data_IF_033291740501
#
_entry.id   IF_033291740501
#
_cell.length_a   1.000
_cell.length_b   1.000
_cell.length_c   1.000
_cell.angle_alpha   90.00
_cell.angle_beta   90.00
_cell.angle_gamma   90.00
#
_symmetry.space_group_name_H-M   'P 1'
#
loop_
_entity.id
_entity.type
_entity.pdbx_description
1 polymer ?
#
# COMPACT_ATOMS: atom_id res chain seq x y z
N UNK A 1 -44.77 -68.82 69.47
CA UNK A 1 -44.44 -69.17 67.80
C UNK A 1 -42.80 -68.25 67.81
N UNK A 2 -41.72 -69.03 67.94
CA UNK A 2 -40.67 -68.72 67.42
C UNK A 2 -40.46 -67.32 66.26
N UNK A 3 -40.29 -66.38 66.27
CA UNK A 3 -39.64 -65.05 65.26
C UNK A 3 -38.88 -66.05 63.87
N UNK A 4 -39.14 -65.77 63.06
CA UNK A 4 -38.18 -66.63 61.68
C UNK A 4 -37.53 -65.35 60.74
N UNK A 5 -37.83 -64.03 61.02
CA UNK A 5 -36.81 -63.13 60.88
C UNK A 5 -35.47 -62.22 61.81
N UNK A 6 -34.75 -61.73 60.98
CA UNK A 6 -33.69 -60.93 61.58
C UNK A 6 -34.39 -60.24 62.63
N UNK A 7 -34.77 -59.50 62.11
CA UNK A 7 -35.65 -58.20 63.56
C UNK A 7 -36.79 -58.74 64.52
N UNK A 8 -36.50 -59.86 64.60
CA UNK A 8 -37.79 -60.56 65.78
C UNK A 8 -37.20 -61.36 66.88
N UNK A 9 -35.68 -61.63 66.30
CA UNK A 9 -34.77 -61.84 67.01
C UNK A 9 -34.34 -60.92 67.67
N UNK A 10 -33.67 -60.53 66.99
CA UNK A 10 -32.55 -59.06 66.59
C UNK A 10 -33.09 -57.92 68.09
N UNK A 11 -34.20 -57.80 67.84
CA UNK A 11 -34.88 -56.12 67.77
C UNK A 11 -34.03 -55.35 69.03
N UNK A 12 -33.75 -56.35 70.54
CA UNK A 12 -33.30 -55.59 71.35
C UNK A 12 -31.90 -55.16 71.33
N UNK A 13 -31.47 -56.18 70.81
CA UNK A 13 -29.58 -55.79 70.01
C UNK A 13 -29.45 -54.51 69.10
N UNK A 14 -30.40 -54.30 68.28
CA UNK A 14 -30.54 -53.89 67.50
C UNK A 14 -30.68 -52.04 68.10
N UNK A 15 -31.98 -52.27 69.08
CA UNK A 15 -31.96 -50.91 69.88
C UNK A 15 -30.89 -50.65 70.78
N UNK A 16 -30.17 -51.59 71.50
CA UNK A 16 -28.90 -51.33 72.10
C UNK A 16 -27.56 -50.76 72.01
N UNK A 17 -27.46 -51.15 70.43
CA UNK A 17 -25.70 -50.51 69.75
C UNK A 17 -25.93 -49.27 69.55
N UNK A 18 -24.62 -48.92 70.50
CA UNK A 18 -24.77 -47.03 70.54
C UNK A 18 -23.78 -46.35 69.48
N UNK A 19 -23.01 -47.39 68.98
CA UNK A 19 -22.05 -46.99 67.85
C UNK A 19 -21.75 -48.03 66.56
N UNK A 20 -22.05 -48.00 65.07
CA UNK A 20 -23.41 -46.46 65.28
C UNK A 20 -24.57 -46.78 65.68
N UNK A 21 -25.09 -45.93 66.50
CA UNK A 21 -26.45 -46.11 67.29
C UNK A 21 -27.85 -46.52 65.94
N UNK A 22 -28.32 -47.27 65.83
CA UNK A 22 -28.99 -47.77 65.43
C UNK A 22 -30.36 -46.59 64.92
N UNK A 23 -31.20 -47.01 66.37
CA UNK A 23 -32.63 -46.29 66.17
C UNK A 23 -32.35 -44.60 65.87
N UNK A 24 -31.06 -43.67 66.34
CA UNK A 24 -30.95 -42.75 66.49
C UNK A 24 -30.62 -42.32 64.89
N UNK A 25 -29.70 -43.22 64.48
CA UNK A 25 -29.34 -43.10 62.67
C UNK A 25 -30.37 -43.61 61.72
N UNK A 26 -31.60 -44.56 62.32
CA UNK A 26 -32.82 -44.50 61.61
C UNK A 26 -32.30 -45.67 60.63
N UNK A 27 -31.95 -46.69 60.83
CA UNK A 27 -31.35 -47.67 60.05
C UNK A 27 -32.29 -48.56 59.56
N UNK A 28 -32.45 -49.16 58.05
CA UNK A 28 -33.54 -50.23 57.77
C UNK A 28 -33.20 -51.21 58.59
N UNK A 29 -34.58 -52.26 58.68
CA UNK A 29 -34.60 -53.68 59.79
C UNK A 29 -33.98 -54.31 58.93
N UNK A 30 -34.20 -54.36 57.27
CA UNK A 30 -33.00 -55.73 56.47
C UNK A 30 -31.57 -55.60 57.07
N UNK A 31 -31.20 -56.25 58.25
CA UNK A 31 -30.05 -56.63 59.17
C UNK A 31 -28.90 -56.99 57.65
N UNK A 32 -29.77 -57.52 56.67
CA UNK A 32 -28.50 -58.45 55.47
C UNK A 32 -27.97 -57.49 54.62
N UNK A 33 -28.28 -56.08 54.60
CA UNK A 33 -28.05 -54.79 54.08
C UNK A 33 -25.93 -54.32 54.32
N UNK A 34 -26.35 -54.86 55.75
CA UNK A 34 -25.02 -54.91 56.66
C UNK A 34 -24.25 -55.57 57.21
N UNK A 35 -24.75 -56.88 57.59
CA UNK A 35 -24.39 -58.06 58.40
C UNK A 35 -24.68 -59.23 57.48
N UNK A 36 -23.67 -60.08 57.68
CA UNK A 36 -23.85 -61.46 57.46
C UNK A 36 -24.07 -62.27 58.20
N UNK A 37 -24.62 -63.44 58.51
CA UNK A 37 -25.24 -64.21 59.36
C UNK A 37 -23.80 -65.29 60.05
N UNK A 38 -22.56 -65.14 58.81
CA UNK A 38 -21.36 -65.79 60.01
C UNK A 38 -20.26 -65.15 60.51
N UNK A 39 -20.84 -63.53 60.43
CA UNK A 39 -20.20 -62.69 61.25
C UNK A 39 -20.85 -61.04 61.22
N UNK A 40 -21.96 -61.29 62.28
CA UNK A 40 -22.04 -59.85 62.83
C UNK A 40 -21.31 -58.44 62.63
N UNK A 41 -20.27 -58.73 63.03
CA UNK A 41 -19.12 -57.80 63.38
C UNK A 41 -17.81 -58.02 62.18
N UNK A 42 -16.90 -57.11 61.67
CA UNK A 42 -17.98 -55.50 61.07
C UNK A 42 -18.84 -55.84 60.44
N UNK A 43 -19.85 -54.91 60.70
CA UNK A 43 -20.38 -54.59 59.22
C UNK A 43 -19.82 -54.24 57.85
N UNK A 44 -20.54 -54.47 56.79
CA UNK A 44 -20.05 -54.28 55.86
C UNK A 44 -21.36 -53.77 54.84
N UNK A 45 -21.22 -52.26 54.60
CA UNK A 45 -21.68 -51.59 53.53
C UNK A 45 -21.06 -50.74 52.37
N UNK A 46 -20.76 -51.00 51.06
CA UNK A 46 -20.09 -50.75 50.44
C UNK A 46 -20.90 -49.30 49.17
N UNK A 47 -20.16 -48.28 49.54
CA UNK A 47 -21.26 -46.89 48.86
C UNK A 47 -21.19 -46.75 47.77
N UNK A 48 -19.02 -47.22 47.47
CA UNK A 48 -19.41 -47.67 45.56
C UNK A 48 -19.82 -48.13 44.81
N UNK A 49 -20.70 -48.65 45.08
CA UNK A 49 -22.28 -49.06 44.57
C UNK A 49 -23.54 -48.51 43.93
N UNK A 50 -23.56 -47.68 44.95
CA UNK A 50 -24.56 -46.41 44.73
C UNK A 50 -23.71 -45.11 44.21
N UNK A 51 -23.54 -44.51 45.18
CA UNK A 51 -22.63 -43.09 45.59
C UNK A 51 -21.16 -42.95 46.48
N UNK A 52 -20.02 -43.13 44.98
CA UNK A 52 -18.49 -43.33 45.93
C UNK A 52 -18.08 -42.35 46.65
N UNK A 53 -17.86 -42.21 48.12
CA UNK A 53 -17.85 -41.09 48.52
C UNK A 53 -16.06 -40.86 48.43
N UNK A 54 -16.36 -39.92 47.38
CA UNK A 54 -15.16 -39.34 47.31
C UNK A 54 -14.90 -37.94 47.43
N UNK A 55 -12.97 -37.07 47.42
CA UNK A 55 -12.90 -35.67 47.67
C UNK A 55 -13.10 -35.73 49.00
N UNK A 56 -14.10 -34.22 49.31
CA UNK A 56 -14.61 -33.94 50.50
C UNK A 56 -15.15 -34.85 51.59
N UNK A 57 -16.47 -35.43 50.66
CA UNK A 57 -17.18 -36.61 51.29
C UNK A 57 -16.30 -37.69 51.65
N UNK A 58 -15.53 -38.19 51.03
CA UNK A 58 -14.96 -39.13 52.25
C UNK A 58 -14.54 -39.20 53.22
N UNK A 59 -14.36 -37.59 53.81
CA UNK A 59 -14.40 -37.67 55.46
C UNK A 59 -15.02 -38.12 55.73
N UNK A 60 -16.99 -38.24 55.56
CA UNK A 60 -17.83 -38.72 56.20
C UNK A 60 -18.24 -39.71 56.13
N UNK A 61 -17.67 -40.70 55.28
CA UNK A 61 -18.04 -42.12 55.54
C UNK A 61 -18.17 -42.60 57.03
N UNK A 62 -17.92 -42.44 58.00
CA UNK A 62 -18.54 -42.44 59.33
C UNK A 62 -19.67 -41.73 59.86
N UNK A 63 -20.42 -40.77 59.34
CA UNK A 63 -21.01 -39.77 59.43
C UNK A 63 -22.28 -39.78 58.72
N UNK A 64 -23.72 -41.21 59.52
CA UNK A 64 -24.53 -41.38 57.84
C UNK A 64 -25.31 -40.11 58.02
N UNK A 65 -25.98 -39.53 59.33
CA UNK A 65 -26.66 -38.57 59.53
C UNK A 65 -26.48 -37.31 58.82
N UNK A 66 -25.20 -37.16 58.52
CA UNK A 66 -24.89 -36.27 57.84
C UNK A 66 -25.21 -36.17 55.93
N UNK A 67 -25.59 -37.12 55.73
CA UNK A 67 -26.31 -37.43 54.18
C UNK A 67 -27.55 -37.92 54.51
N UNK A 68 -28.16 -38.85 55.47
CA UNK A 68 -29.36 -39.33 55.77
C UNK A 68 -30.11 -38.84 56.56
N UNK A 69 -30.25 -37.57 56.82
CA UNK A 69 -31.23 -36.58 58.03
C UNK A 69 -32.79 -36.68 57.39
N UNK A 70 -33.27 -37.20 56.47
CA UNK A 70 -34.28 -37.27 56.23
C UNK A 70 -34.77 -38.69 56.05
N UNK A 71 -33.87 -39.66 56.21
CA UNK A 71 -33.72 -40.89 56.01
C UNK A 71 -33.06 -41.64 54.89
N UNK A 72 -33.08 -42.96 54.47
CA UNK A 72 -32.41 -43.33 53.56
C UNK A 72 -32.62 -43.88 52.39
N UNK A 73 -33.93 -43.05 51.94
CA UNK A 73 -34.63 -43.56 50.98
C UNK A 73 -34.68 -42.37 50.00
N UNK A 74 -34.40 -42.15 48.76
CA UNK A 74 -34.80 -41.19 47.85
C UNK A 74 -33.24 -40.11 48.77
N UNK A 75 -32.04 -40.62 49.52
CA UNK A 75 -31.21 -39.19 49.48
C UNK A 75 -30.67 -38.71 48.05
N UNK A 76 -30.31 -37.50 47.53
CA UNK A 76 -29.51 -36.82 46.69
C UNK A 76 -28.93 -37.55 46.16
N UNK A 77 -28.28 -37.44 45.05
CA UNK A 77 -27.31 -37.91 44.56
C UNK A 77 -26.12 -37.06 43.59
N UNK A 78 -26.81 -36.08 43.28
CA UNK A 78 -26.47 -34.71 42.16
C UNK A 78 -26.58 -33.48 43.10
N UNK A 79 -25.08 -32.70 42.73
CA UNK A 79 -24.56 -32.02 43.80
C UNK A 79 -25.74 -30.82 44.77
N UNK A 80 -26.57 -30.66 43.34
CA UNK A 80 -27.87 -29.09 43.49
C UNK A 80 -28.68 -30.21 44.86
N UNK A 81 -28.92 -31.24 44.38
CA UNK A 81 -29.92 -31.80 45.81
C UNK A 81 -29.33 -31.61 46.94
N UNK A 82 -28.23 -31.20 47.55
CA UNK A 82 -27.56 -31.63 49.07
C UNK A 82 -27.29 -29.74 48.75
N UNK A 83 -26.36 -29.38 47.74
CA UNK A 83 -26.05 -27.62 48.03
C UNK A 83 -26.44 -26.74 47.12
N UNK A 84 -27.93 -27.01 47.01
CA UNK A 84 -28.35 -25.57 47.02
C UNK A 84 -28.13 -24.63 47.54
N UNK A 85 -28.60 -24.17 48.79
CA UNK A 85 -28.51 -23.15 49.91
C UNK A 85 -27.30 -22.71 49.67
N UNK A 86 -25.77 -23.33 49.64
CA UNK A 86 -24.80 -22.97 49.03
C UNK A 86 -24.70 -22.12 47.82
N UNK A 87 -25.53 -22.64 46.78
CA UNK A 87 -25.32 -22.23 45.72
C UNK A 87 -25.91 -21.07 45.46
N UNK A 88 -27.18 -20.59 45.88
CA UNK A 88 -27.82 -19.60 46.71
C UNK A 88 -27.04 -18.36 47.23
N UNK A 89 -26.34 -19.03 48.38
CA UNK A 89 -25.82 -17.98 48.99
C UNK A 89 -24.31 -17.53 48.95
N UNK A 90 -23.83 -18.13 47.87
CA UNK A 90 -22.54 -17.59 47.17
C UNK A 90 -22.61 -16.07 46.53
N UNK A 91 -21.82 -15.58 46.74
CA UNK A 91 -21.69 -13.62 46.02
C UNK A 91 -20.68 -13.57 45.37
N UNK A 92 -19.45 -14.65 45.47
CA UNK A 92 -18.33 -14.07 44.81
C UNK A 92 -17.72 -15.29 44.42
N UNK A 93 -18.19 -16.14 43.02
CA UNK A 93 -19.26 -15.31 41.85
C UNK A 93 -20.63 -15.56 42.27
N UNK A 94 -21.45 -14.73 42.38
CA UNK A 94 -22.76 -14.40 42.55
C UNK A 94 -23.64 -15.52 41.55
N UNK A 95 -23.82 -16.81 41.78
CA UNK A 95 -24.43 -17.55 40.86
C UNK A 95 -25.47 -17.55 40.34
N UNK A 96 -26.76 -16.79 41.31
CA UNK A 96 -28.10 -16.68 40.64
C UNK A 96 -27.59 -15.37 40.27
N UNK A 97 -27.49 -14.49 40.58
CA UNK A 97 -27.59 -13.01 39.60
C UNK A 97 -26.58 -13.63 38.65
N UNK A 98 -25.32 -13.75 38.49
CA UNK A 98 -24.82 -14.30 36.88
C UNK A 98 -25.62 -15.72 36.47
N UNK A 99 -26.72 -16.37 36.89
CA UNK A 99 -27.36 -17.31 35.99
C UNK A 99 -26.22 -18.55 35.91
N UNK A 100 -25.81 -18.92 36.40
CA UNK A 100 -24.90 -20.29 36.60
C UNK A 100 -25.94 -21.49 36.41
N UNK A 101 -25.15 -22.35 35.98
CA UNK A 101 -25.96 -23.30 35.82
C UNK A 101 -25.74 -24.25 37.16
N UNK A 102 -26.81 -25.28 37.43
CA UNK A 102 -27.06 -26.07 38.33
C UNK A 102 -26.19 -27.07 38.52
N UNK A 103 -25.29 -27.77 37.25
CA UNK A 103 -24.63 -29.05 37.12
C UNK A 103 -23.06 -28.31 37.25
N UNK A 104 -22.80 -28.23 38.70
CA UNK A 104 -21.72 -28.04 39.47
C UNK A 104 -20.28 -28.35 38.75
N UNK A 105 -20.20 -29.36 37.96
CA UNK A 105 -19.19 -30.70 37.62
C UNK A 105 -18.54 -29.87 36.37
N UNK A 106 -19.19 -28.24 35.76
CA UNK A 106 -18.41 -27.23 34.91
C UNK A 106 -17.36 -26.93 35.39
N UNK A 107 -17.73 -26.58 36.79
CA UNK A 107 -16.94 -25.27 37.49
C UNK A 107 -16.15 -25.86 38.56
N UNK A 108 -16.82 -27.11 39.64
CA UNK A 108 -16.30 -27.49 40.60
C UNK A 108 -16.19 -29.19 40.73
N UNK A 109 -15.14 -29.95 41.68
CA UNK A 109 -15.00 -30.93 41.69
C UNK A 109 -15.52 -31.27 42.87
N UNK A 110 -15.32 -32.85 43.76
CA UNK A 110 -15.71 -33.41 44.66
C UNK A 110 -14.50 -33.18 45.88
N UNK A 111 -13.75 -32.79 45.37
CA UNK A 111 -12.60 -32.40 46.53
C UNK A 111 -12.69 -31.04 47.33
N UNK A 112 -12.87 -29.55 46.44
CA UNK A 112 -13.11 -28.92 46.95
C UNK A 112 -14.11 -27.64 45.97
N UNK A 113 -14.82 -26.59 46.92
CA UNK A 113 -15.42 -25.58 46.42
C UNK A 113 -14.75 -24.88 45.48
N UNK A 114 -13.43 -24.50 46.33
CA UNK A 114 -12.69 -23.43 45.74
C UNK A 114 -11.40 -24.04 45.63
N UNK A 115 -10.08 -23.52 45.03
CA UNK A 115 -10.92 -22.80 43.67
C UNK A 115 -11.57 -23.55 42.67
N UNK A 116 -12.65 -23.01 41.76
CA UNK A 116 -13.34 -23.85 40.61
C UNK A 116 -11.91 -23.57 39.64
N UNK A 117 -12.64 -25.18 38.89
CA UNK A 117 -11.62 -24.80 37.55
C UNK A 117 -11.82 -24.77 36.42
N UNK A 118 -12.69 -23.66 35.99
CA UNK A 118 -13.01 -23.13 34.93
C UNK A 118 -12.11 -22.74 34.06
N UNK A 119 -12.05 -22.74 32.82
CA UNK A 119 -10.47 -22.03 32.18
C UNK A 119 -10.90 -20.88 31.16
N UNK A 120 -10.92 -19.86 30.59
CA UNK A 120 -11.31 -19.23 29.48
C UNK A 120 -10.18 -19.37 28.43
N UNK A 121 -9.53 -20.01 28.23
CA UNK A 121 -7.91 -19.79 27.37
C UNK A 121 -8.78 -20.97 26.21
N UNK A 122 -9.62 -21.86 26.54
CA UNK A 122 -10.61 -22.60 25.52
C UNK A 122 -11.46 -22.26 24.78
N UNK A 123 -12.23 -20.95 25.35
CA UNK A 123 -13.30 -19.91 24.60
C UNK A 123 -12.97 -18.74 24.27
N UNK A 124 -12.39 -17.46 24.95
CA UNK A 124 -12.34 -16.48 24.83
C UNK A 124 -11.02 -15.96 26.08
N UNK A 125 -9.51 -15.92 25.38
CA UNK A 125 -8.76 -15.91 26.28
C UNK A 125 -8.33 -14.27 26.96
N UNK A 126 -8.51 -14.23 28.17
CA UNK A 126 -8.41 -13.08 28.46
C UNK A 126 -6.58 -12.31 28.86
N UNK A 127 -6.76 -11.38 27.34
CA UNK A 127 -5.51 -10.99 27.39
C UNK A 127 -5.54 -9.34 27.48
N UNK A 128 -4.04 -9.07 27.59
CA UNK A 128 -3.84 -8.06 27.48
C UNK A 128 -4.55 -6.85 28.89
N UNK A 129 -5.64 -5.82 28.88
CA UNK A 129 -6.24 -5.50 29.62
C UNK A 129 -7.83 -5.86 29.96
N UNK A 130 -8.27 -6.56 29.22
CA UNK A 130 -8.89 -7.95 29.66
C UNK A 130 -8.91 -8.84 30.87
N UNK A 131 -7.49 -8.99 30.98
CA UNK A 131 -6.35 -9.96 32.24
C UNK A 131 -7.14 -9.29 33.41
N UNK A 132 -6.89 -8.34 33.59
CA UNK A 132 -7.27 -7.73 34.73
C UNK A 132 -8.53 -8.07 35.46
N UNK A 133 -9.64 -8.51 34.26
CA UNK A 133 -11.01 -8.71 34.85
C UNK A 133 -11.51 -9.82 35.03
N UNK A 134 -10.31 -11.12 34.89
CA UNK A 134 -10.60 -12.49 35.18
C UNK A 134 -11.35 -12.90 36.94
N UNK A 135 -11.34 -11.85 37.41
CA UNK A 135 -12.19 -12.17 38.48
C UNK A 135 -13.65 -11.02 38.67
N UNK A 136 -13.86 -10.37 37.59
CA UNK A 136 -15.38 -9.65 37.63
C UNK A 136 -16.02 -10.25 36.70
N UNK A 137 -16.62 -11.13 36.61
CA UNK A 137 -17.71 -12.26 36.07
C UNK A 137 -18.48 -11.10 35.63
N UNK A 138 -19.10 -10.45 36.42
CA UNK A 138 -20.27 -9.00 35.80
C UNK A 138 -19.78 -8.45 35.36
N UNK A 139 -18.63 -8.04 34.82
CA UNK A 139 -18.51 -7.29 33.99
C UNK A 139 -18.69 -7.63 32.62
N UNK A 140 -18.73 -9.02 32.14
CA UNK A 140 -18.32 -9.62 31.11
C UNK A 140 -20.00 -10.00 30.63
N UNK A 141 -20.15 -10.53 32.12
CA UNK A 141 -21.50 -11.80 31.96
C UNK A 141 -22.63 -11.01 32.68
N UNK A 142 -22.76 -9.63 32.54
CA UNK A 142 -24.09 -8.79 33.12
C UNK A 142 -25.76 -9.26 32.78
N UNK A 143 -25.87 -9.78 31.98
CA UNK A 143 -27.26 -10.69 31.11
C UNK A 143 -26.95 -11.63 31.10
N UNK A 144 -26.25 -12.68 31.66
CA UNK A 144 -25.87 -13.97 31.90
C UNK A 144 -24.59 -14.76 30.99
N UNK A 145 -24.83 -15.47 31.30
CA UNK A 145 -23.28 -16.75 30.77
C UNK A 145 -23.78 -16.61 29.20
N UNK A 146 -24.21 -17.13 28.45
CA UNK A 146 -24.58 -17.15 27.05
C UNK A 146 -24.77 -16.47 26.52
N UNK A 147 -24.35 -16.62 25.21
CA UNK A 147 -23.85 -15.26 24.47
C UNK A 147 -23.43 -14.15 24.26
N UNK A 148 -22.57 -14.28 25.50
CA UNK A 148 -21.65 -12.76 25.99
C UNK A 148 -20.48 -12.80 24.37
N UNK A 149 -20.79 -11.48 23.74
CA UNK A 149 -19.79 -11.30 22.66
C UNK A 149 -18.49 -11.68 22.31
N UNK A 150 -17.79 -12.13 21.88
CA UNK A 150 -16.36 -11.87 21.60
C UNK A 150 -15.56 -11.27 20.99
N UNK A 151 -16.25 -10.66 20.00
CA UNK A 151 -15.72 -9.55 19.33
C UNK A 151 -15.69 -8.29 19.34
N UNK A 152 -14.97 -7.54 19.29
CA UNK A 152 -14.90 -5.94 20.10
C UNK A 152 -15.66 -5.18 19.86
N UNK A 153 -16.43 -5.16 18.72
CA UNK A 153 -17.65 -3.99 18.49
C UNK A 153 -19.22 -4.85 19.65
N UNK A 154 -18.90 -6.23 19.54
CA UNK A 154 -20.36 -6.28 20.51
C UNK A 154 -20.15 -6.25 22.17
N UNK A 155 -18.82 -5.34 22.75
CA UNK A 155 -18.55 -4.60 23.77
C UNK A 155 -18.50 -3.15 23.41
N UNK A 156 -17.92 -2.78 22.70
CA UNK A 156 -17.08 -1.55 22.30
C UNK A 156 -17.63 -0.46 21.03
N UNK A 157 -19.01 -0.95 21.11
CA UNK A 157 -20.25 -0.60 19.95
C UNK A 157 -19.36 1.42 20.28
N UNK A 158 -20.19 1.21 21.55
CA UNK A 158 -21.07 2.93 22.60
C UNK A 158 -19.33 3.57 22.33
N UNK A 159 -17.82 2.75 23.23
CA UNK A 159 -16.81 3.79 22.37
C UNK A 159 -16.12 3.68 21.02
N UNK A 160 -16.26 3.37 20.21
CA UNK A 160 -16.47 3.61 18.79
C UNK A 160 -17.17 4.51 18.45
N UNK A 161 -18.44 4.84 18.60
CA UNK A 161 -19.77 6.08 18.31
C UNK A 161 -19.14 7.30 18.95
N UNK A 162 -18.44 6.98 19.97
CA UNK A 162 -18.29 8.31 21.24
C UNK A 162 -16.62 8.62 20.76
N UNK A 163 -15.59 7.76 20.00
CA UNK A 163 -14.75 8.87 19.66
C UNK A 163 -14.87 9.63 18.80
N UNK A 164 -14.07 10.72 18.74
CA UNK A 164 -13.65 12.03 18.02
C UNK A 164 -12.57 12.34 17.87
N UNK A 165 -11.62 11.62 17.95
CA UNK A 165 -9.92 12.05 17.50
C UNK A 165 -9.57 10.97 17.17
N UNK A 166 -9.34 9.96 15.91
CA UNK A 166 -10.05 10.32 14.59
C UNK A 166 -11.84 9.93 14.66
N UNK A 167 -12.03 10.50 14.36
CA UNK A 167 -13.87 10.40 14.52
C UNK A 167 -14.37 9.36 13.54
N UNK A 168 -14.15 7.89 14.37
CA UNK A 168 -14.66 6.88 13.34
C UNK A 168 -15.92 6.63 12.64
N UNK A 169 -16.79 6.96 13.22
CA UNK A 169 -18.54 7.42 12.36
C UNK A 169 -18.04 7.97 11.00
N UNK A 170 -17.61 9.52 11.32
CA UNK A 170 -17.54 10.20 10.45
C UNK A 170 -16.91 9.79 9.47
N UNK A 171 -15.59 9.21 9.50
CA UNK A 171 -14.53 8.53 8.87
C UNK A 171 -14.22 7.14 8.48
N UNK A 172 -15.84 6.50 8.62
CA UNK A 172 -16.29 5.10 7.90
C UNK A 172 -15.14 4.27 8.14
N UNK A 173 -14.64 4.39 9.68
CA UNK A 173 -13.92 3.22 10.05
C UNK A 173 -14.44 1.99 9.60
N UNK A 174 -13.69 1.04 9.16
CA UNK A 174 -14.32 -0.80 9.49
C UNK A 174 -14.38 -0.63 11.12
N UNK A 175 -15.23 -1.78 11.19
CA UNK A 175 -15.31 -2.50 12.54
C UNK A 175 -14.35 -3.63 12.98
N UNK A 176 -13.58 -3.95 12.15
CA UNK A 176 -12.46 -4.92 12.36
C UNK A 176 -11.52 -4.00 12.89
N UNK A 177 -11.68 -3.86 14.38
CA UNK A 177 -10.86 -3.37 15.52
C UNK A 177 -9.36 -3.57 15.30
N UNK A 178 -9.17 -4.64 14.81
CA UNK A 178 -7.60 -5.12 15.27
C UNK A 178 -6.99 -5.08 13.91
N UNK A 179 -7.37 -4.41 12.88
CA UNK A 179 -6.35 -3.24 12.14
C UNK A 179 -5.66 -2.21 12.24
N UNK A 180 -6.30 -1.74 13.78
CA UNK A 180 -5.62 -0.76 14.06
C UNK A 180 -5.38 -0.52 16.11
N UNK A 181 -6.21 -1.32 16.64
CA UNK A 181 -5.98 -1.85 18.12
C UNK A 181 -5.77 -3.02 18.09
N UNK A 182 -4.85 -3.21 19.36
CA UNK A 182 -4.74 -4.12 20.32
C UNK A 182 -5.22 -4.26 21.29
N UNK A 183 -5.76 -5.99 22.11
CA UNK A 183 -6.33 -6.02 23.66
C UNK A 183 -5.76 -5.44 24.58
N UNK A 184 -3.92 -4.57 24.75
CA UNK A 184 -3.64 -4.42 25.32
C UNK A 184 -3.94 -3.20 25.86
N UNK A 185 -3.94 -1.98 24.72
CA UNK A 185 -4.84 -0.97 24.79
C UNK A 185 -5.33 -0.32 23.29
N UNK A 186 -5.78 0.46 23.35
CA UNK A 186 -6.96 1.12 22.48
C UNK A 186 -5.79 2.44 22.38
N UNK A 187 -5.14 2.87 23.09
CA UNK A 187 -4.19 3.77 22.53
C UNK A 187 -2.82 3.35 22.77
N UNK A 188 -1.49 4.12 22.48
CA UNK A 188 -1.63 4.60 20.84
C UNK A 188 -2.32 3.13 19.89
N UNK A 189 -3.19 3.83 18.88
CA UNK A 189 -3.33 3.10 17.78
C UNK A 189 -2.11 2.43 16.86
N UNK A 190 -2.12 1.85 16.38
CA UNK A 190 -1.10 1.92 14.99
C UNK A 190 -1.57 1.25 13.87
N UNK A 191 -1.16 1.77 12.81
CA UNK A 191 -2.11 1.21 11.37
C UNK A 191 -0.62 1.78 10.50
N UNK A 192 0.12 0.97 9.70
CA UNK A 192 0.95 1.34 8.55
C UNK A 192 0.75 1.20 7.65
N UNK A 193 1.11 2.36 6.73
CA UNK A 193 0.69 2.67 4.96
C UNK A 193 1.71 2.21 4.52
N UNK A 194 3.18 1.77 5.72
CA UNK A 194 4.06 1.59 4.66
C UNK A 194 4.12 0.65 3.64
N UNK A 195 3.39 -0.58 4.07
CA UNK A 195 3.26 -1.80 3.41
C UNK A 195 2.20 -1.90 2.33
N UNK A 196 1.63 -0.38 2.55
CA UNK A 196 0.03 -0.70 1.27
C UNK A 196 0.87 0.58 0.12
N UNK A 197 0.86 1.75 0.92
CA UNK A 197 0.84 2.65 -0.22
C UNK A 197 1.63 3.70 1.11
N UNK A 198 3.25 4.24 0.76
CA UNK A 198 4.42 5.32 1.55
C UNK A 198 3.55 6.64 1.67
N UNK A 199 2.99 6.77 2.48
CA UNK A 199 2.67 8.45 2.35
C UNK A 199 3.96 9.26 2.92
N UNK A 200 4.45 9.68 1.52
CA UNK A 200 5.78 10.60 1.21
C UNK A 200 5.76 11.94 0.57
N UNK A 201 6.08 13.00 0.65
CA UNK A 201 6.49 14.31 0.11
C UNK A 201 4.95 14.60 0.44
N UNK A 202 4.01 15.65 -0.44
CA UNK A 202 2.86 16.45 0.14
C UNK A 202 1.80 15.30 0.86
N UNK A 203 2.10 14.39 0.26
CA UNK A 203 0.91 12.85 1.17
C UNK A 203 1.14 12.97 2.70
N UNK A 204 2.73 12.95 3.01
CA UNK A 204 2.90 13.10 4.22
C UNK A 204 2.14 14.13 5.40
N UNK A 205 2.22 14.99 4.56
CA UNK A 205 1.58 16.36 5.72
C UNK A 205 -0.12 15.66 5.89
N UNK A 206 -0.52 15.27 5.26
CA UNK A 206 -2.35 15.14 4.97
C UNK A 206 -2.45 13.48 5.73
N UNK A 207 -1.43 12.96 6.32
CA UNK A 207 -1.28 11.51 6.64
C UNK A 207 -2.80 11.22 7.82
N UNK A 208 -2.85 12.23 8.58
CA UNK A 208 -3.95 12.39 9.68
C UNK A 208 -5.40 12.37 9.32
N UNK A 209 -5.60 13.00 7.84
CA UNK A 209 -6.93 13.27 7.36
C UNK A 209 -6.99 12.50 6.59
N UNK A 210 -7.52 11.29 6.84
CA UNK A 210 -8.12 10.15 5.83
C UNK A 210 -9.18 10.18 5.08
N UNK A 211 -9.85 11.29 5.49
CA UNK A 211 -10.93 11.18 4.21
C UNK A 211 -10.67 12.32 3.30
N UNK A 212 -9.53 12.72 3.24
CA UNK A 212 -8.86 13.53 1.94
C UNK A 212 -8.03 12.58 1.21
N UNK A 213 -8.11 11.36 1.14
CA UNK A 213 -7.75 10.04 0.44
C UNK A 213 -9.07 8.84 0.15
N UNK A 214 -9.25 8.52 1.65
CA UNK A 214 -10.78 7.95 1.89
C UNK A 214 -12.18 7.88 1.75
N UNK A 215 -12.30 9.31 0.85
CA UNK A 215 -13.38 9.87 0.31
C UNK A 215 -14.50 9.08 0.26
N UNK A 216 -14.04 7.71 -0.75
CA UNK A 216 -15.15 7.01 -1.10
C UNK A 216 -14.86 5.63 -0.77
N UNK A 217 -14.81 5.37 1.09
CA UNK A 217 -14.61 4.56 1.67
C UNK A 217 -12.79 4.26 1.27
N UNK A 218 -12.08 2.85 2.51
CA UNK A 218 -10.98 2.52 2.45
C UNK A 218 -10.90 1.06 1.42
N UNK A 219 -12.04 0.69 0.96
CA UNK A 219 -11.79 -0.28 -0.21
C UNK A 219 -11.57 0.06 -1.70
N UNK A 220 -10.50 -0.06 -2.23
CA UNK A 220 -9.80 0.30 -3.50
C UNK A 220 -9.59 1.58 -3.53
N UNK A 221 -9.02 1.98 -2.54
CA UNK A 221 -8.33 3.83 -2.48
C UNK A 221 -7.40 3.53 -4.04
N UNK A 222 -7.53 4.87 -4.91
CA UNK A 222 -6.03 4.49 -6.09
C UNK A 222 -5.12 4.75 -5.57
N UNK A 223 -4.02 3.64 -5.79
CA UNK A 223 -2.43 3.94 -5.27
C UNK A 223 -1.61 4.54 -6.44
N UNK A 224 -2.36 5.08 -7.54
CA UNK A 224 -1.63 5.44 -8.82
C UNK A 224 -1.77 7.11 -9.08
N UNK A 225 -1.12 8.18 -9.29
CA UNK A 225 -1.51 9.53 -9.35
C UNK A 225 -2.44 10.14 -9.93
N UNK A 226 -2.73 9.15 -11.43
CA UNK A 226 -4.13 9.23 -12.07
C UNK A 226 -5.11 9.34 -11.41
N UNK A 227 -5.21 8.35 -10.54
CA UNK A 227 -6.94 7.65 -9.91
C UNK A 227 -7.41 8.25 -9.28
N UNK A 228 -6.26 9.48 -8.35
CA UNK A 228 -6.38 10.77 -7.53
C UNK A 228 -6.35 12.09 -8.25
N UNK A 229 -5.36 12.31 -9.25
CA UNK A 229 -5.47 13.48 -10.00
C UNK A 229 -5.79 13.60 -10.93
N UNK A 230 -6.98 12.98 -11.94
CA UNK A 230 -7.40 13.13 -13.15
C UNK A 230 -8.02 14.29 -13.69
N UNK A 231 -8.61 14.57 -12.73
CA UNK A 231 -9.22 16.19 -12.60
C UNK A 231 -8.14 17.59 -12.81
N UNK A 232 -7.01 16.84 -11.71
CA UNK A 232 -6.22 18.07 -11.86
C UNK A 232 -5.34 18.13 -13.09
N UNK A 233 -5.28 17.08 -13.92
CA UNK A 233 -4.43 17.20 -15.10
C UNK A 233 -5.11 17.42 -16.41
N UNK A 234 -6.47 16.91 -16.12
CA UNK A 234 -7.72 17.77 -17.07
C UNK A 234 -7.85 19.05 -17.29
N UNK A 235 -7.61 19.71 -16.01
CA UNK A 235 -7.95 21.33 -15.57
C UNK A 235 -6.74 21.98 -15.80
N UNK A 236 -5.10 21.56 -15.74
CA UNK A 236 -4.68 22.57 -15.99
C UNK A 236 -4.23 23.30 -17.32
N UNK A 237 -3.83 23.86 -17.25
CA UNK A 237 -4.00 24.98 -18.11
C UNK A 237 -2.16 25.86 -18.97
N UNK A 238 -1.34 25.20 -17.98
CA UNK A 238 0.39 25.67 -17.86
C UNK A 238 1.09 24.78 -17.35
N UNK A 239 1.34 24.49 -18.40
CA UNK A 239 1.26 23.77 -20.36
C UNK A 239 0.04 22.82 -19.50
N UNK A 240 -1.01 23.17 -20.77
CA UNK A 240 -2.51 22.67 -20.83
C UNK A 240 -2.08 20.71 -21.25
N UNK A 241 -1.97 19.87 -20.40
CA UNK A 241 -1.60 18.52 -20.25
C UNK A 241 -2.88 18.09 -21.26
N UNK A 242 -3.83 17.81 -21.54
CA UNK A 242 -4.61 17.67 -22.49
C UNK A 242 -4.77 18.20 -24.04
N UNK A 243 -4.72 19.30 -24.04
CA UNK A 243 -4.66 19.76 -25.50
C UNK A 243 -2.94 19.58 -25.78
N UNK A 244 -1.76 19.53 -25.19
CA UNK A 244 -0.66 18.73 -25.00
C UNK A 244 0.00 17.76 -25.80
N UNK A 245 -1.35 17.06 -24.96
CA UNK A 245 -0.96 15.13 -25.15
C UNK A 245 -0.51 14.34 -23.94
N UNK A 246 -0.02 15.53 -23.31
CA UNK A 246 1.10 14.48 -22.36
C UNK A 246 0.86 12.93 -21.82
N UNK A 247 1.54 12.39 -21.35
CA UNK A 247 1.54 10.66 -20.91
C UNK A 247 0.61 11.03 -19.34
N UNK A 248 -0.12 9.64 -19.26
CA UNK A 248 -0.65 9.79 -17.81
C UNK A 248 0.50 9.53 -16.95
N UNK A 249 1.45 9.44 -16.75
CA UNK A 249 2.38 8.47 -15.64
C UNK A 249 3.00 9.83 -15.38
N UNK A 250 2.41 10.38 -14.20
CA UNK A 250 2.98 11.78 -13.71
C UNK A 250 4.36 11.44 -13.09
N UNK A 251 5.64 10.90 -13.33
CA UNK A 251 6.23 10.47 -12.53
C UNK A 251 7.57 10.64 -13.69
N UNK A 252 7.53 11.05 -14.76
CA UNK A 252 7.91 11.66 -16.11
C UNK A 252 8.78 13.00 -16.26
N UNK A 253 7.77 13.59 -15.30
CA UNK A 253 7.62 15.22 -15.31
C UNK A 253 7.75 15.73 -13.41
N UNK A 254 6.66 14.85 -12.39
CA UNK A 254 6.21 15.70 -11.41
C UNK A 254 7.14 14.38 -10.19
N UNK A 255 6.69 15.05 -9.01
CA UNK A 255 7.08 13.89 -8.11
C UNK A 255 6.52 14.63 -6.75
N UNK A 256 6.05 13.56 -5.70
CA UNK A 256 5.29 13.40 -4.38
C UNK A 256 5.45 14.16 -3.66
N UNK A 257 6.61 14.94 -4.15
CA UNK A 257 7.29 16.69 -3.45
C UNK A 257 6.23 17.77 -3.46
N UNK A 258 6.47 17.79 -4.87
CA UNK A 258 5.39 19.02 -5.42
C UNK A 258 5.03 18.63 -6.87
N UNK A 259 3.62 19.56 -7.59
CA UNK A 259 3.66 19.41 -8.85
C UNK A 259 4.33 20.61 -9.37
N UNK A 260 5.21 21.69 -8.89
CA UNK A 260 5.53 22.99 -9.81
C UNK A 260 6.90 23.03 -8.80
N UNK A 261 7.80 23.36 -9.05
CA UNK A 261 8.56 23.27 -10.74
C UNK A 261 8.22 21.79 -10.60
N UNK A 262 7.88 21.46 -11.93
CA UNK A 262 7.98 20.16 -13.07
C UNK A 262 9.88 19.64 -12.76
N UNK A 263 9.88 18.58 -13.02
CA UNK A 263 11.91 18.27 -12.60
C UNK A 263 12.06 17.64 -13.95
N UNK A 264 11.49 17.84 -14.93
CA UNK A 264 12.04 17.42 -16.87
C UNK A 264 12.88 18.05 -17.20
N UNK A 265 13.40 17.62 -17.44
CA UNK A 265 15.08 18.60 -18.26
C UNK A 265 14.80 18.28 -19.23
N UNK A 266 14.87 19.02 -20.55
CA UNK A 266 14.42 18.71 -21.98
C UNK A 266 16.21 18.71 -22.32
N UNK A 267 17.23 19.36 -21.49
CA UNK A 267 18.33 20.01 -22.23
C UNK A 267 19.38 18.39 -22.55
N UNK A 268 18.62 17.41 -21.82
CA UNK A 268 19.42 16.14 -21.43
C UNK A 268 19.14 15.59 -22.78
N UNK A 269 17.71 15.81 -23.65
CA UNK A 269 17.22 15.15 -24.70
C UNK A 269 17.72 15.84 -25.89
N UNK A 270 17.68 17.52 -25.87
CA UNK A 270 17.79 18.25 -27.07
C UNK A 270 17.88 19.71 -26.50
N UNK A 271 18.73 20.51 -26.06
CA UNK A 271 18.78 21.61 -25.57
C UNK A 271 18.15 22.53 -26.39
N UNK A 272 17.88 23.39 -25.88
CA UNK A 272 16.64 24.55 -26.80
C UNK A 272 17.84 25.45 -26.84
N UNK A 273 18.80 25.89 -28.05
CA UNK A 273 19.28 27.19 -28.15
C UNK A 273 19.05 28.11 -29.59
N UNK A 274 19.43 29.31 -29.15
CA UNK A 274 19.23 30.30 -30.32
C UNK A 274 17.53 31.07 -30.54
N UNK A 275 17.01 30.50 -31.76
CA UNK A 275 15.64 30.82 -32.12
C UNK A 275 14.77 30.04 -31.19
N UNK A 276 14.98 28.46 -31.10
CA UNK A 276 14.68 27.43 -30.48
C UNK A 276 14.12 27.78 -29.24
N UNK A 277 15.22 28.83 -28.54
CA UNK A 277 15.03 28.95 -26.95
C UNK A 277 13.48 29.58 -26.83
N UNK A 278 13.32 30.45 -27.72
CA UNK A 278 11.92 31.04 -27.63
C UNK A 278 10.83 30.46 -27.84
N UNK A 279 10.55 29.10 -28.39
CA UNK A 279 9.34 28.15 -27.98
C UNK A 279 9.38 27.22 -26.96
N UNK A 280 10.66 27.40 -26.63
CA UNK A 280 10.88 26.18 -25.46
C UNK A 280 9.53 25.89 -24.49
N UNK A 281 9.06 26.99 -24.26
CA UNK A 281 7.19 26.36 -23.49
C UNK A 281 6.46 26.12 -24.45
N UNK A 282 6.40 26.28 -25.86
CA UNK A 282 5.49 25.93 -26.80
C UNK A 282 5.88 24.39 -27.44
N UNK A 283 4.87 23.58 -26.93
CA UNK A 283 5.48 21.87 -26.71
C UNK A 283 4.92 21.68 -28.10
N UNK A 284 3.54 22.17 -28.40
CA UNK A 284 3.26 21.98 -29.84
C UNK A 284 3.83 21.99 -30.96
N UNK A 285 4.59 23.13 -30.79
CA UNK A 285 5.43 23.89 -31.83
C UNK A 285 6.89 22.99 -32.41
N UNK A 286 6.79 21.96 -31.54
CA UNK A 286 7.89 20.71 -32.06
C UNK A 286 7.03 19.49 -31.78
N UNK A 287 5.81 19.17 -30.84
CA UNK A 287 5.84 17.80 -30.92
C UNK A 287 3.86 18.13 -31.28
N UNK A 288 4.19 18.30 -32.75
CA UNK A 288 2.06 18.80 -33.01
C UNK A 288 2.09 17.03 -33.65
N UNK A 289 2.57 16.25 -33.52
CA UNK A 289 2.22 14.60 -34.02
C UNK A 289 2.73 13.62 -33.23
N UNK A 290 2.77 14.35 -31.66
CA UNK A 290 3.18 13.51 -30.54
C UNK A 290 4.46 13.76 -30.03
N UNK A 291 4.71 13.10 -29.00
CA UNK A 291 6.30 13.01 -28.22
C UNK A 291 6.91 12.02 -28.82
N UNK A 292 6.77 11.31 -29.43
CA UNK A 292 7.76 9.80 -29.93
C UNK A 292 8.32 9.58 -31.65
N UNK A 293 9.18 10.17 -31.19
CA UNK A 293 10.16 10.12 -32.88
C UNK A 293 9.93 11.72 -33.20
N UNK A 294 9.98 12.73 -32.33
CA UNK A 294 10.38 14.32 -32.52
C UNK A 294 11.22 14.20 -33.48
N UNK A 295 12.05 15.15 -34.59
CA UNK A 295 13.22 14.75 -35.13
C UNK A 295 13.71 15.84 -34.67
N UNK A 296 15.46 15.48 -34.21
CA UNK A 296 16.21 16.39 -33.41
C UNK A 296 17.25 17.24 -34.71
N UNK A 297 16.95 16.56 -35.78
CA UNK A 297 18.14 17.37 -36.76
C UNK A 297 17.44 18.50 -37.74
N UNK A 298 17.90 19.69 -37.96
CA UNK A 298 17.28 20.20 -38.67
C UNK A 298 16.07 20.45 -39.96
N UNK A 299 16.94 19.40 -41.21
CA UNK A 299 15.89 18.85 -41.90
C UNK A 299 14.69 18.32 -41.61
N UNK A 300 15.12 17.62 -40.28
CA UNK A 300 13.50 16.65 -39.94
C UNK A 300 12.39 17.63 -39.72
N UNK A 301 12.46 18.99 -39.41
CA UNK A 301 11.53 20.55 -39.36
C UNK A 301 11.36 20.74 -40.30
N UNK A 302 12.55 21.45 -40.59
CA UNK A 302 12.67 22.52 -41.74
C UNK A 302 12.87 22.35 -43.66
N UNK A 303 12.98 21.21 -43.46
CA UNK A 303 12.59 20.42 -44.89
C UNK A 303 12.18 21.51 -46.17
N UNK A 304 11.25 21.99 -45.83
CA UNK A 304 9.90 22.79 -46.17
C UNK A 304 10.18 23.81 -46.70
N UNK A 305 11.15 24.50 -45.55
CA UNK A 305 11.92 25.81 -45.79
C UNK A 305 13.66 25.53 -46.43
N UNK A 306 14.07 24.32 -46.52
CA UNK A 306 15.00 23.97 -47.37
C UNK A 306 14.91 23.66 -49.12
N UNK A 307 14.16 22.97 -48.87
CA UNK A 307 12.90 22.85 -50.17
C UNK A 307 12.66 24.34 -51.22
N UNK A 308 11.95 25.35 -50.34
CA UNK A 308 11.51 26.44 -50.48
C UNK A 308 12.33 28.01 -50.73
N UNK A 309 13.84 27.55 -50.73
CA UNK A 309 14.68 28.52 -50.39
C UNK A 309 15.06 28.77 -52.46
N UNK A 310 15.32 30.03 -52.75
CA UNK A 310 15.18 30.67 -53.99
C UNK A 310 16.96 31.09 -54.17
N UNK A 311 17.36 31.41 -53.62
CA UNK A 311 18.61 32.47 -53.39
C UNK A 311 19.58 32.62 -51.87
N UNK A 312 20.40 31.42 -52.31
CA UNK A 312 21.03 29.94 -53.72
C UNK A 312 19.62 29.45 -53.16
N UNK A 313 19.41 29.02 -54.54
CA UNK A 313 18.48 27.44 -54.60
C UNK A 313 19.03 26.13 -53.52
N UNK A 314 18.92 25.49 -52.42
CA UNK A 314 19.64 24.74 -52.29
C UNK A 314 19.13 23.56 -53.34
N UNK A 315 17.99 23.16 -53.67
CA UNK A 315 17.77 21.83 -54.54
C UNK A 315 18.50 21.79 -55.36
N UNK A 316 18.47 22.82 -56.39
CA UNK A 316 19.14 22.93 -57.56
C UNK A 316 20.57 22.89 -57.09
N UNK A 317 21.27 23.64 -56.41
CA UNK A 317 22.53 23.12 -55.76
C UNK A 317 23.25 22.33 -55.25
N UNK A 318 22.31 20.99 -55.00
CA UNK A 318 22.45 20.07 -54.36
C UNK A 318 23.28 20.19 -52.79
N UNK A 319 22.69 21.61 -52.10
CA UNK A 319 23.81 21.80 -50.95
C UNK A 319 23.23 20.51 -50.36
N UNK A 320 24.53 20.33 -48.72
CA UNK A 320 23.82 19.42 -48.07
C UNK A 320 22.80 19.50 -46.93
N UNK A 321 21.86 18.88 -46.56
CA UNK A 321 20.88 19.32 -45.41
C UNK A 321 21.65 19.21 -43.88
N UNK A 322 22.77 19.19 -43.72
CA UNK A 322 23.74 19.72 -42.29
C UNK A 322 23.95 21.02 -42.60
N UNK A 323 22.83 21.48 -42.29
CA UNK A 323 22.51 22.71 -41.65
C UNK A 323 23.45 23.69 -41.06
N UNK A 324 24.39 22.87 -40.56
CA UNK A 324 24.92 23.83 -39.55
C UNK A 324 26.28 24.06 -39.85
N UNK A 325 26.37 23.37 -41.61
CA UNK A 325 28.09 23.89 -42.03
C UNK A 325 27.61 25.72 -42.59
N UNK A 326 26.56 25.83 -42.75
CA UNK A 326 26.08 27.16 -43.21
C UNK A 326 25.21 28.35 -41.95
N UNK A 327 24.72 27.71 -41.32
CA UNK A 327 23.87 28.21 -40.16
C UNK A 327 23.65 28.13 -39.34
N UNK A 328 23.49 28.92 -38.47
CA UNK A 328 23.38 28.29 -36.68
C UNK A 328 22.05 28.56 -36.51
N UNK A 329 21.56 27.96 -34.94
CA UNK A 329 20.85 28.26 -34.21
C UNK A 329 20.28 29.98 -33.81
N UNK A 330 21.73 30.57 -33.58
CA UNK A 330 21.34 32.01 -32.98
C UNK A 330 20.59 33.03 -34.07
N UNK A 331 21.50 32.89 -35.22
CA UNK A 331 20.51 33.82 -36.66
C UNK A 331 21.16 32.89 -38.44
N UNK A 332 19.85 32.30 -38.52
CA UNK A 332 19.70 31.39 -39.92
C UNK A 332 20.07 32.34 -41.15
N UNK A 333 20.09 33.81 -40.98
CA UNK A 333 20.48 35.10 -42.28
C UNK A 333 21.02 36.13 -41.31
N UNK A 334 22.25 36.49 -42.08
CA UNK A 334 23.24 35.60 -43.62
C UNK A 334 23.51 34.63 -42.81
N UNK A 335 23.72 33.77 -43.82
CA UNK A 335 24.70 32.56 -43.23
C UNK A 335 25.79 32.73 -42.98
N UNK A 336 26.39 31.57 -42.13
CA UNK A 336 28.28 31.92 -41.34
C UNK A 336 29.00 31.11 -42.61
N UNK A 337 28.47 31.09 -43.77
CA UNK A 337 29.45 29.96 -44.48
C UNK A 337 30.15 30.90 -45.48
N UNK A 338 32.13 30.42 -44.99
CA UNK A 338 32.85 31.34 -45.56
C UNK A 338 33.59 31.32 -46.50
N UNK A 339 32.98 31.42 -48.03
CA UNK A 339 33.73 31.61 -49.70
C UNK A 339 34.86 31.79 -49.41
N UNK A 340 35.54 32.76 -48.62
CA UNK A 340 37.25 32.96 -48.72
C UNK A 340 38.12 31.96 -48.63
N UNK A 341 37.90 31.73 -47.19
CA UNK A 341 38.40 30.69 -46.17
C UNK A 341 38.23 29.38 -47.07
N UNK A 342 37.56 29.16 -48.09
CA UNK A 342 37.24 27.46 -47.99
C UNK A 342 37.57 27.60 -50.05
N UNK A 343 37.40 28.70 -50.81
CA UNK A 343 37.46 28.66 -52.17
C UNK A 343 38.14 29.86 -52.40
N UNK A 344 37.76 30.30 -54.06
CA UNK A 344 38.78 31.18 -54.50
C UNK A 344 37.88 32.75 -54.34
N UNK A 345 39.12 33.53 -53.21
CA UNK A 345 38.76 34.89 -52.72
C UNK A 345 37.58 35.51 -53.20
N UNK A 346 36.40 36.28 -53.01
CA UNK A 346 35.56 37.06 -53.95
C UNK A 346 35.00 38.14 -52.92
N UNK A 347 35.16 37.62 -51.16
CA UNK A 347 34.88 38.99 -50.39
C UNK A 347 36.36 39.45 -49.74
N UNK A 348 37.31 39.66 -50.65
CA UNK A 348 38.70 40.25 -50.52
C UNK A 348 39.11 40.61 -51.57
N UNK A 349 40.51 40.71 -51.80
CA UNK A 349 41.09 41.22 -52.54
C UNK A 349 40.84 42.07 -53.79
N UNK A 350 41.49 41.31 -55.02
CA UNK A 350 40.56 42.53 -56.40
C UNK A 350 39.41 42.42 -57.10
N UNK A 351 38.74 40.98 -56.29
CA UNK A 351 37.51 40.89 -56.69
C UNK A 351 35.93 41.05 -55.85
N UNK A 352 36.51 41.47 -54.71
CA UNK A 352 35.83 42.25 -54.18
C UNK A 352 34.65 43.12 -54.24
N UNK A 353 33.42 43.10 -54.44
CA UNK A 353 32.69 44.40 -54.44
C UNK A 353 32.20 44.07 -56.04
N UNK A 354 33.06 42.96 -56.75
CA UNK A 354 32.66 43.01 -58.60
C UNK A 354 31.97 42.24 -58.81
N UNK A 355 31.31 41.48 -57.61
CA UNK A 355 29.56 40.29 -58.25
C UNK A 355 28.62 41.00 -57.24
N UNK A 356 27.20 40.54 -57.78
CA UNK A 356 26.26 40.76 -57.04
C UNK A 356 25.39 39.64 -57.29
N UNK A 357 25.54 38.53 -58.04
CA UNK A 357 24.93 37.14 -57.47
C UNK A 357 26.15 36.15 -58.22
N UNK A 358 25.76 34.47 -57.38
CA UNK A 358 26.90 33.72 -57.43
C UNK A 358 26.88 33.40 -58.86
N UNK A 359 25.96 33.62 -59.82
CA UNK A 359 25.87 33.39 -60.78
C UNK A 359 26.78 34.06 -61.61
N UNK A 360 27.35 35.02 -61.49
CA UNK A 360 28.17 35.93 -62.34
C UNK A 360 29.59 35.35 -62.20
N UNK A 361 30.16 34.39 -61.47
CA UNK A 361 31.00 33.38 -61.47
C UNK A 361 30.92 32.12 -61.81
N UNK A 362 29.51 31.52 -61.27
CA UNK A 362 29.22 30.10 -61.34
C UNK A 362 28.30 30.05 -62.16
N UNK A 363 28.47 30.06 -63.64
CA UNK A 363 27.30 29.89 -64.66
C UNK A 363 26.10 28.53 -64.85
N UNK A 364 26.13 27.56 -63.48
CA UNK A 364 25.69 26.51 -63.50
C UNK A 364 25.25 26.71 -62.03
N UNK A 365 23.69 26.95 -62.26
CA UNK A 365 22.66 27.21 -60.66
C UNK A 365 22.61 25.81 -59.92
N UNK A 366 23.04 24.44 -61.04
CA UNK A 366 22.75 23.10 -60.41
C UNK A 366 23.92 22.38 -60.09
N UNK A 367 25.39 23.87 -60.34
CA UNK A 367 26.49 22.91 -60.17
C UNK A 367 27.55 23.84 -59.81
N UNK A 368 27.40 24.59 -58.47
CA UNK A 368 28.79 25.73 -58.07
C UNK A 368 29.91 25.26 -58.14
N UNK A 369 30.38 23.65 -58.66
CA UNK A 369 31.69 23.89 -58.99
C UNK A 369 32.15 24.08 -59.91
N UNK A 370 31.54 24.81 -61.15
CA UNK A 370 31.39 24.81 -61.97
C UNK A 370 31.51 26.43 -62.53
N UNK A 371 32.65 27.16 -62.45
CA UNK A 371 33.00 28.39 -62.62
C UNK A 371 33.88 28.74 -63.63
N UNK A 372 33.93 29.85 -64.44
CA UNK A 372 34.11 30.96 -65.22
C UNK A 372 34.79 32.09 -64.70
N UNK A 373 36.54 32.10 -65.51
CA UNK A 373 36.98 33.37 -65.03
C UNK A 373 37.02 34.29 -66.20
N UNK A 374 36.42 33.53 -67.42
CA UNK A 374 36.36 34.12 -68.85
C UNK A 374 35.42 35.19 -69.44
N UNK A 375 34.30 34.52 -68.96
CA UNK A 375 32.78 35.19 -68.78
C UNK A 375 33.14 36.40 -68.28
N UNK A 376 33.60 36.48 -66.59
CA UNK A 376 33.73 38.27 -66.54
C UNK A 376 34.19 39.00 -67.41
N UNK A 377 33.65 40.54 -67.06
CA UNK A 377 33.68 41.78 -68.44
C UNK A 377 35.54 41.77 -68.43
N UNK A 378 36.13 41.57 -67.12
CA UNK A 378 37.46 42.10 -67.18
C UNK A 378 38.85 40.98 -68.07
N UNK A 379 37.97 39.43 -68.43
CA UNK A 379 39.08 38.67 -68.86
C UNK A 379 38.07 38.19 -70.06
N UNK A 380 37.32 38.43 -70.71
CA UNK A 380 36.36 37.76 -71.86
C UNK A 380 37.33 38.53 -73.01
N UNK A 381 38.34 38.87 -73.35
CA UNK A 381 38.31 39.53 -74.17
C UNK A 381 39.73 39.06 -74.92
N UNK A 382 40.15 37.83 -75.02
CA UNK A 382 41.06 36.85 -75.33
C UNK A 382 42.31 37.21 -75.56
N UNK A 383 42.39 38.20 -77.33
CA UNK A 383 43.37 39.12 -77.65
C UNK A 383 43.80 39.60 -76.19
N UNK A 384 43.03 40.42 -75.58
CA UNK A 384 44.00 41.34 -74.60
C UNK A 384 44.33 40.30 -73.66
N UNK A 385 44.43 39.37 -73.07
CA UNK A 385 44.45 38.23 -71.60
C UNK A 385 45.76 37.45 -72.72
N UNK A 386 45.44 37.16 -74.08
CA UNK A 386 46.70 36.65 -74.70
C UNK A 386 47.92 37.35 -74.93
N UNK A 387 47.97 38.30 -75.22
CA UNK A 387 49.03 39.38 -75.19
C UNK A 387 49.95 39.82 -73.92
N UNK A 388 48.66 39.98 -72.89
CA UNK A 388 48.97 40.25 -71.25
C UNK A 388 49.53 38.86 -70.90
N UNK A 389 49.91 37.94 -71.42
CA UNK A 389 50.35 36.39 -71.01
C UNK A 389 51.64 35.63 -72.66
N UNK A 390 51.46 36.67 -73.10
CA UNK A 390 52.12 35.88 -74.49
C UNK A 390 53.82 35.83 -73.95
N UNK A 391 54.30 36.35 -72.62
CA UNK A 391 55.43 35.51 -72.62
C UNK A 391 55.42 34.31 -70.99
N UNK A 392 54.51 33.67 -70.84
CA UNK A 392 53.97 32.77 -70.08
C UNK A 392 54.23 31.48 -70.70
N UNK A 393 55.41 30.50 -70.56
CA UNK A 393 54.91 29.38 -70.81
C UNK A 393 54.21 28.43 -70.22
N UNK A 394 53.15 27.93 -71.57
CA UNK A 394 52.26 27.10 -70.95
C UNK A 394 50.61 27.93 -70.56
N UNK A 395 50.71 29.11 -70.85
CA UNK A 395 49.54 29.20 -70.48
C UNK A 395 48.41 29.23 -71.98
N UNK A 396 47.57 29.00 -71.32
CA UNK A 396 45.63 28.38 -71.72
C UNK A 396 44.80 29.76 -71.00
N UNK A 397 44.36 30.12 -72.50
CA UNK A 397 43.08 31.29 -72.17
C UNK A 397 41.47 29.77 -71.73
N UNK A 398 41.66 29.47 -70.45
CA UNK A 398 40.74 28.34 -70.61
C UNK A 398 40.48 28.58 -68.40
N UNK A 399 39.74 28.55 -68.04
CA UNK A 399 38.82 29.32 -66.84
C UNK A 399 39.50 28.68 -65.53
N UNK A 400 40.00 27.02 -65.30
CA UNK A 400 40.91 26.07 -64.72
C UNK A 400 42.33 26.58 -64.64
N UNK A 401 42.88 26.94 -66.03
CA UNK A 401 44.23 27.35 -66.24
C UNK A 401 44.45 28.65 -65.29
N UNK A 402 43.66 29.53 -65.73
CA UNK A 402 43.42 30.86 -65.05
C UNK A 402 43.58 30.39 -63.32
N UNK A 403 42.79 29.74 -62.73
CA UNK A 403 42.73 29.59 -61.63
C UNK A 403 44.38 28.73 -60.58
N UNK A 404 44.62 28.03 -61.47
CA UNK A 404 45.49 27.76 -61.17
C UNK A 404 46.94 28.38 -61.59
N UNK A 405 46.88 29.11 -62.47
CA UNK A 405 48.08 29.91 -61.85
C UNK A 405 47.55 31.44 -60.80
N UNK A 406 46.57 31.66 -61.12
CA UNK A 406 46.20 32.61 -59.85
C UNK A 406 44.57 32.43 -58.85
N UNK A 407 45.53 31.39 -57.62
CA UNK A 407 44.51 30.78 -57.00
C UNK A 407 43.64 31.51 -56.09
N UNK A 408 44.26 33.11 -55.95
CA UNK A 408 44.03 34.00 -54.89
C UNK A 408 43.55 35.19 -55.50
N UNK A 409 43.54 35.20 -56.99
CA UNK A 409 42.74 36.68 -57.73
C UNK A 409 43.93 37.97 -57.72
N UNK A 410 45.44 37.69 -56.74
CA UNK A 410 45.90 38.52 -56.43
C UNK A 410 47.35 39.16 -57.98
N UNK A 411 47.68 38.60 -58.84
CA UNK A 411 48.89 38.22 -59.57
C UNK A 411 48.22 38.87 -61.03
#
# INVERSE_FOLDING_TARGET
>A
NTPTDCVGCHLDDFNATTDPDHEMAGFPMDCTECHDEGAWIPSSFDHNNIWPLNGAHASLSGECLSCHSEGYENTPTDCVGCHLDDFNATTDPDHELAGFPTDCTECHDEGAWIPSSFDHNNIWPLNGAHASLSGECLSCHSEGYENTPTDCVGCHLDDFNATTDPDHELAGFPMDCTECHDEGAWIPSSFDHNNIWPLNGAHAIISGDCLSCHSEGYENTPTDCVGCHLNDFNTTTDPDHELAGFPMDCTECHDEGAWIPSSFDHNNIWPFNGAHAIISGDCLSCHSEGYENTPTDCVGCHLDDFNATTDPDHQSAMFPTDCIQCHNEGAWIPSTFDHDAMYFPIYSGKHRDEWNTCMDCHFNTGNYALFSCIDCHEHNNQTQVDDDHSEVPGYQYESNACFMCHPNGEN
#
